data_IF_864067231912
#
_entry.id   IF_864067231912
#
_cell.length_a   1.000
_cell.length_b   1.000
_cell.length_c   1.000
_cell.angle_alpha   90.00
_cell.angle_beta   90.00
_cell.angle_gamma   90.00
#
_symmetry.space_group_name_H-M   'P 1'
#
loop_
_entity.id
_entity.type
_entity.pdbx_description
1 polymer ?
#
# COMPACT_ATOMS: atom_id res chain seq x y z
N UNK A 1 12.73 -3.91 3.45
CA UNK A 1 11.97 -3.86 4.32
C UNK A 1 10.92 -3.04 3.78
N UNK A 2 9.44 -3.46 4.52
CA UNK A 2 8.04 -2.54 4.39
C UNK A 2 7.69 -1.80 5.15
N UNK A 3 8.48 -1.37 6.15
CA UNK A 3 8.05 -0.24 7.20
C UNK A 3 7.45 1.26 6.80
N UNK A 4 7.98 1.40 5.41
CA UNK A 4 7.50 2.53 5.09
C UNK A 4 6.03 2.56 4.91
N UNK A 5 5.20 0.90 4.34
CA UNK A 5 4.10 1.06 3.70
C UNK A 5 3.22 0.43 5.15
N UNK A 6 3.87 -0.07 6.13
CA UNK A 6 3.12 -0.84 7.58
C UNK A 6 2.83 1.28 8.19
N UNK A 7 3.74 2.38 8.05
CA UNK A 7 3.41 3.59 8.28
C UNK A 7 2.32 4.02 7.54
N UNK A 8 2.63 4.29 6.08
CA UNK A 8 1.52 4.58 5.25
C UNK A 8 -0.06 3.96 5.87
N UNK A 9 -0.06 2.51 6.21
CA UNK A 9 -1.34 1.95 6.55
C UNK A 9 -1.92 2.50 7.71
N UNK A 10 -0.97 2.37 8.79
CA UNK A 10 -1.15 3.26 9.93
C UNK A 10 -1.70 4.75 9.78
N UNK A 11 -0.85 5.51 9.51
CA UNK A 11 -1.18 6.73 9.07
C UNK A 11 -3.15 6.56 8.49
N UNK A 12 -3.23 6.28 7.48
CA UNK A 12 -4.37 5.74 6.78
C UNK A 12 -5.49 5.26 7.77
N UNK A 13 -5.22 4.22 8.89
CA UNK A 13 -6.56 3.81 9.84
C UNK A 13 -6.74 5.32 11.02
N UNK A 14 -6.14 6.31 11.02
CA UNK A 14 -6.44 7.74 11.19
C UNK A 14 -7.77 7.77 10.78
N UNK A 15 -8.01 7.75 9.79
CA UNK A 15 -8.87 8.40 9.14
C UNK A 15 -10.31 7.56 8.92
N UNK A 16 -10.97 7.71 9.56
CA UNK A 16 -13.00 7.29 9.48
C UNK A 16 -12.98 6.85 8.35
N UNK A 17 -13.34 5.15 8.24
CA UNK A 17 -13.87 4.73 6.88
C UNK A 17 -13.11 4.81 5.83
N UNK A 18 -11.60 5.20 6.42
CA UNK A 18 -10.48 5.12 5.05
C UNK A 18 -10.38 3.83 4.75
N UNK A 19 -10.36 2.73 5.66
CA UNK A 19 -9.78 1.40 5.49
C UNK A 19 -11.00 0.59 4.96
N UNK A 20 -12.39 0.68 5.15
CA UNK A 20 -13.51 0.20 5.09
C UNK A 20 -13.60 0.65 3.26
N UNK A 21 -13.32 1.73 2.71
CA UNK A 21 -13.47 2.42 1.60
C UNK A 21 -12.47 1.70 0.70
N UNK A 22 -10.93 1.21 1.11
CA UNK A 22 -9.99 -0.29 0.60
C UNK A 22 -10.68 -1.46 0.01
N UNK A 23 -11.43 -1.88 1.49
CA UNK A 23 -12.35 -3.21 1.08
C UNK A 23 -13.76 -3.41 0.34
N UNK A 24 -13.82 -1.54 0.18
CA UNK A 24 -15.63 -1.61 -0.13
C UNK A 24 -15.96 -2.97 -1.18
N UNK A 25 -15.12 -3.16 -2.07
CA UNK A 25 -15.94 -4.57 -3.05
C UNK A 25 -15.90 -5.97 -2.46
N UNK A 26 -15.13 -6.16 -0.92
CA UNK A 26 -15.28 -7.30 -0.26
C UNK A 26 -16.86 -7.74 0.05
N UNK A 27 -17.18 -8.71 -0.61
CA UNK A 27 -18.64 -9.49 -0.50
C UNK A 27 -18.78 -9.83 1.59
N UNK A 28 -19.52 -8.83 2.10
CA UNK A 28 -20.03 -9.00 3.24
C UNK A 28 -19.28 -7.79 4.36
N UNK A 29 -18.50 -7.48 3.82
CA UNK A 29 -17.40 -6.22 4.46
C UNK A 29 -16.28 -6.75 4.89
N UNK A 30 -15.13 -6.43 5.63
CA UNK A 30 -13.97 -6.85 5.68
C UNK A 30 -14.09 -7.01 7.43
N UNK A 31 -15.15 -6.79 8.19
CA UNK A 31 -15.46 -7.01 9.33
C UNK A 31 -16.14 -8.04 9.80
N UNK A 32 -16.27 -9.28 8.24
CA UNK A 32 -17.51 -10.48 8.81
C UNK A 32 -16.39 -11.41 9.16
N UNK A 33 -17.01 -12.21 9.89
CA UNK A 33 -16.44 -13.45 9.94
C UNK A 33 -16.20 -14.51 8.50
N UNK A 34 -15.09 -15.39 8.27
CA UNK A 34 -14.76 -16.00 7.30
C UNK A 34 -15.55 -17.35 7.16
N UNK A 35 -16.25 -17.33 6.54
CA UNK A 35 -17.06 -18.28 5.53
C UNK A 35 -16.70 -19.74 5.23
N UNK A 36 -17.46 -20.67 5.88
CA UNK A 36 -17.04 -21.98 5.45
C UNK A 36 -16.24 -22.69 4.75
N UNK A 37 -16.62 -21.86 3.63
CA UNK A 37 -15.66 -22.25 1.87
C UNK A 37 -14.62 -21.16 1.95
N UNK A 38 -14.09 -21.21 0.73
CA UNK A 38 -12.90 -20.01 0.49
C UNK A 38 -13.19 -18.84 0.54
N UNK A 39 -12.05 -17.92 1.19
CA UNK A 39 -12.88 -16.28 1.76
C UNK A 39 -12.06 -15.69 0.12
N UNK A 40 -12.68 -14.78 -0.20
CA UNK A 40 -12.15 -13.99 -1.22
C UNK A 40 -12.13 -12.60 -0.81
N UNK A 41 -11.21 -11.37 -0.46
CA UNK A 41 -10.99 -10.69 -0.05
C UNK A 41 -10.74 -9.52 -1.69
N UNK A 42 -11.46 -7.95 -1.61
CA UNK A 42 -11.28 -7.39 -2.83
C UNK A 42 -10.65 -5.88 -2.11
N UNK A 43 -9.44 -5.30 -2.75
CA UNK A 43 -8.70 -4.49 -2.05
C UNK A 43 -9.14 -3.10 -3.39
N UNK A 44 -9.53 -1.84 -3.28
CA UNK A 44 -9.14 -1.31 -4.18
C UNK A 44 -8.31 -0.48 -4.00
N UNK A 45 -6.83 -0.72 -4.98
CA UNK A 45 -6.02 0.04 -4.91
C UNK A 45 -5.89 0.81 -6.46
N UNK A 46 -4.89 2.09 -6.40
CA UNK A 46 -4.78 3.23 -7.42
C UNK A 46 -3.28 2.51 -8.34
N UNK A 47 -3.78 2.10 -9.87
CA UNK A 47 -2.99 2.35 -10.60
C UNK A 47 -1.63 3.23 -10.57
N UNK A 48 -0.25 3.13 -10.38
CA UNK A 48 -0.34 4.68 -10.67
C UNK A 48 0.68 5.32 -11.63
N UNK A 49 0.58 4.00 -13.07
CA UNK A 49 0.87 4.58 -14.47
C UNK A 49 -0.65 4.89 -15.20
N UNK A 50 -1.67 4.40 -14.74
CA UNK A 50 -3.04 5.17 -15.28
C UNK A 50 -3.49 6.14 -14.39
N UNK A 51 -3.42 6.06 -12.83
CA UNK A 51 -4.40 6.75 -11.97
C UNK A 51 -5.70 6.41 -11.73
N UNK A 52 -6.22 5.02 -12.22
CA UNK A 52 -7.18 4.72 -11.98
C UNK A 52 -7.52 3.56 -11.17
N UNK A 53 -8.25 3.46 -9.95
CA UNK A 53 -8.41 2.97 -9.13
C UNK A 53 -8.80 0.82 -9.98
N UNK A 54 -8.02 0.08 -8.91
CA UNK A 54 -8.00 -1.24 -9.81
C UNK A 54 -8.65 -2.28 -8.30
N UNK A 55 -9.51 -2.81 -8.65
CA UNK A 55 -9.60 -4.00 -7.29
C UNK A 55 -8.74 -5.29 -7.49
N UNK A 56 -7.91 -5.19 -6.84
CA UNK A 56 -7.10 -6.16 -6.26
C UNK A 56 -7.70 -7.34 -5.15
N UNK A 57 -8.25 -8.84 -6.33
CA UNK A 57 -8.53 -9.88 -5.46
C UNK A 57 -7.53 -10.82 -5.02
N UNK A 58 -7.73 -10.78 -3.71
CA UNK A 58 -7.02 -12.36 -2.69
C UNK A 58 -7.73 -12.86 -1.91
N UNK A 59 -7.04 -14.19 -1.76
CA UNK A 59 -7.60 -15.13 -1.23
C UNK A 59 -7.23 -15.29 0.10
N UNK A 60 -7.66 -15.75 1.31
CA UNK A 60 -7.31 -15.83 2.84
C UNK A 60 -6.10 -16.13 3.23
N UNK A 61 -5.29 -16.63 1.80
CA UNK A 61 -3.75 -17.49 2.69
C UNK A 61 -2.84 -16.30 2.92
N UNK A 62 -2.05 -15.94 3.86
CA UNK A 62 -0.76 -15.63 4.06
C UNK A 62 0.33 -16.30 4.30
N UNK A 63 1.50 -15.46 3.32
CA UNK A 63 2.53 -15.75 3.35
C UNK A 63 3.03 -16.14 4.09
N UNK A 64 4.27 -17.71 4.52
CA UNK A 64 5.15 -18.25 5.86
C UNK A 64 6.44 -17.66 5.35
N UNK A 65 7.19 -16.83 6.59
CA UNK A 65 8.68 -16.96 6.09
C UNK A 65 9.07 -17.91 6.15
N UNK A 66 9.66 -18.22 5.47
CA UNK A 66 10.53 -19.88 5.06
C UNK A 66 11.56 -19.61 5.62
N UNK A 67 12.11 -18.57 6.38
CA UNK A 67 13.95 -18.28 7.37
C UNK A 67 13.26 -18.28 8.71
N UNK A 68 11.96 -18.14 9.36
CA UNK A 68 11.20 -17.93 10.32
C UNK A 68 10.13 -18.83 10.76
N UNK A 69 9.87 -20.51 10.62
CA UNK A 69 8.91 -21.31 10.58
C UNK A 69 7.87 -20.69 11.71
N UNK A 70 6.33 -20.74 11.66
CA UNK A 70 5.25 -19.89 12.38
C UNK A 70 5.38 -18.16 12.38
N UNK A 71 6.39 -17.55 11.39
CA UNK A 71 5.97 -16.26 10.89
C UNK A 71 5.36 -15.35 9.83
N UNK A 72 4.76 -14.75 9.91
CA UNK A 72 4.38 -14.49 8.51
C UNK A 72 5.58 -13.52 7.68
N UNK A 73 5.70 -13.75 6.82
CA UNK A 73 6.60 -13.09 5.59
C UNK A 73 6.61 -11.34 5.50
N UNK A 74 4.80 -10.78 5.19
CA UNK A 74 4.31 -9.55 5.99
C UNK A 74 4.37 -9.06 7.14
N UNK A 75 2.73 -8.13 7.29
CA UNK A 75 2.09 -8.16 8.89
C UNK A 75 2.29 -9.30 9.21
N UNK A 76 2.20 -8.93 10.68
CA UNK A 76 1.66 -9.62 11.89
C UNK A 76 0.53 -9.51 11.65
N UNK A 77 -0.82 -10.48 12.39
CA UNK A 77 -2.13 -10.03 12.95
C UNK A 77 -1.79 -9.22 14.25
N UNK A 78 -2.87 -8.21 14.32
CA UNK A 78 -3.00 -7.53 15.91
C UNK A 78 -3.39 -8.58 16.78
N UNK A 79 -3.04 -7.99 17.89
CA UNK A 79 -3.13 -8.69 19.26
C UNK A 79 -4.30 -9.36 19.39
N UNK A 80 -5.67 -8.67 19.19
CA UNK A 80 -6.74 -8.79 19.34
C UNK A 80 -7.41 -9.71 17.99
N UNK A 81 -6.26 -10.15 16.90
CA UNK A 81 -6.51 -11.34 15.81
C UNK A 81 -7.24 -10.54 14.50
N UNK A 82 -6.72 -9.29 14.47
CA UNK A 82 -7.45 -8.77 13.09
C UNK A 82 -6.23 -8.91 12.18
N UNK A 83 -6.47 -9.57 10.58
CA UNK A 83 -6.01 -9.82 9.47
C UNK A 83 -6.18 -8.66 8.25
N UNK A 84 -6.50 -7.41 8.89
CA UNK A 84 -7.19 -6.97 7.58
C UNK A 84 -5.63 -6.22 6.91
N UNK A 85 -4.77 -5.69 8.29
CA UNK A 85 -3.32 -5.52 7.75
C UNK A 85 -2.95 -6.28 6.89
N UNK A 86 -2.56 -7.48 7.19
CA UNK A 86 -2.07 -8.87 6.36
C UNK A 86 -2.79 -8.68 5.22
N UNK A 87 -4.02 -9.03 4.84
CA UNK A 87 -4.57 -8.58 3.71
C UNK A 87 -4.37 -7.43 3.04
N UNK A 88 -4.47 -6.30 3.01
CA UNK A 88 -3.80 -5.19 2.58
C UNK A 88 -2.73 -5.08 2.16
N UNK A 89 -2.02 -5.43 3.04
CA UNK A 89 0.19 -5.69 2.96
C UNK A 89 -0.12 -6.83 1.03
N UNK A 90 -0.93 -8.04 1.67
CA UNK A 90 -0.64 -9.23 0.54
C UNK A 90 -1.31 -8.55 -0.60
N UNK A 91 -2.62 -7.27 -0.55
CA UNK A 91 -2.92 -6.87 -2.02
C UNK A 91 -2.35 -6.04 -2.58
N UNK A 92 -1.49 -5.65 -1.54
CA UNK A 92 -0.57 -4.06 -2.06
C UNK A 92 0.83 -5.33 -2.59
N UNK A 93 1.30 -5.96 -2.20
CA UNK A 93 2.22 -6.99 -3.06
C UNK A 93 1.98 -7.27 -4.41
N UNK A 94 0.93 -7.66 -4.71
CA UNK A 94 0.50 -8.63 -5.65
C UNK A 94 0.07 -7.76 -6.69
N UNK A 95 -0.15 -6.21 -6.18
CA UNK A 95 -0.61 -4.95 -7.25
C UNK A 95 0.48 -4.49 -8.07
N UNK A 96 1.91 -4.59 -7.21
CA UNK A 96 2.97 -3.88 -7.10
C UNK A 96 3.76 -4.93 -8.17
N UNK A 97 3.37 -6.45 -8.53
CA UNK A 97 3.96 -7.38 -8.85
C UNK A 97 5.11 -8.57 -8.32
N UNK A 98 5.28 -8.43 -6.70
CA UNK A 98 5.43 -9.07 -5.84
C UNK A 98 6.05 -8.66 -4.00
N UNK A 99 6.02 -9.29 -3.33
CA UNK A 99 6.91 -9.12 -2.24
C UNK A 99 8.24 -7.95 -2.20
N UNK A 100 8.96 -8.76 -3.11
CA UNK A 100 10.29 -7.92 -3.57
C UNK A 100 9.82 -6.56 -4.62
N UNK A 101 9.17 -6.40 -5.00
CA UNK A 101 8.71 -4.77 -5.42
C UNK A 101 8.42 -4.18 -4.39
N UNK A 102 7.96 -4.17 -3.26
CA UNK A 102 7.75 -3.51 -2.15
C UNK A 102 8.56 -2.96 -1.25
N UNK A 103 10.14 -3.37 -1.41
CA UNK A 103 11.03 -3.35 -0.58
C UNK A 103 11.76 -1.88 -0.89
N UNK A 104 11.91 -1.14 0.17
CA UNK A 104 12.73 0.34 0.42
C UNK A 104 11.56 1.49 0.14
N UNK A 105 10.11 1.56 -0.03
CA UNK A 105 9.62 2.39 -0.52
C UNK A 105 9.88 3.74 0.52
N UNK A 106 9.03 4.92 0.01
CA UNK A 106 8.50 6.03 0.36
C UNK A 106 6.38 5.95 1.04
N UNK A 107 6.69 6.22 2.22
CA UNK A 107 5.13 6.88 2.60
C UNK A 107 4.41 7.03 1.66
N UNK A 108 4.59 8.54 1.21
CA UNK A 108 4.04 9.04 -0.26
C UNK A 108 3.92 7.93 -1.69
N UNK A 109 4.95 7.15 -1.66
CA UNK A 109 4.56 6.68 -2.33
C UNK A 109 3.15 5.41 -2.42
N UNK A 110 3.28 4.99 -1.25
CA UNK A 110 2.08 4.43 -0.94
C UNK A 110 0.86 4.94 -0.63
N UNK A 111 0.80 6.45 0.16
CA UNK A 111 -0.02 7.30 0.14
C UNK A 111 -1.09 7.17 -1.34
N UNK A 112 0.44 7.53 -2.23
CA UNK A 112 -0.52 7.27 -3.87
C UNK A 112 -1.28 6.32 -4.29
N UNK A 113 -0.99 5.15 -3.66
CA UNK A 113 -1.08 3.81 -4.24
C UNK A 113 -2.69 3.46 -3.46
N UNK A 114 -2.78 4.04 -2.28
CA UNK A 114 -3.73 3.47 -1.27
C UNK A 114 -5.19 4.93 -1.51
N UNK A 115 -4.42 6.04 -1.94
CA UNK A 115 -5.28 7.17 -1.93
C UNK A 115 -5.73 7.62 -3.32
N UNK A 116 -5.78 7.14 -4.34
CA UNK A 116 -4.96 7.97 -5.63
C UNK A 116 -4.87 9.55 -5.60
N UNK A 117 -4.09 9.81 -4.30
CA UNK A 117 -3.53 11.48 -4.38
C UNK A 117 -2.54 11.19 -4.91
N UNK A 118 -2.20 11.97 -5.91
CA UNK A 118 -1.05 13.06 -6.92
C UNK A 118 -0.61 13.94 -6.42
N UNK A 119 -0.70 14.47 -5.32
CA UNK A 119 -0.32 16.23 -4.84
C UNK A 119 0.66 15.35 -3.40
N UNK A 120 1.30 14.59 -3.84
CA UNK A 120 2.31 14.10 -2.74
C UNK A 120 3.55 14.35 -2.59
N UNK A 121 3.92 15.01 -1.61
CA UNK A 121 5.30 15.74 -0.85
C UNK A 121 6.22 15.13 -0.53
N UNK A 122 7.49 15.23 -0.27
CA UNK A 122 8.56 14.95 0.10
C UNK A 122 9.73 15.84 0.92
N UNK A 123 9.78 15.82 2.18
CA UNK A 123 10.34 17.16 2.71
C UNK A 123 11.70 16.56 3.05
N UNK A 124 13.08 17.13 2.50
CA UNK A 124 14.25 16.75 2.89
C UNK A 124 15.43 17.67 3.05
N UNK A 125 15.80 17.69 4.19
CA UNK A 125 17.06 18.57 4.74
C UNK A 125 17.87 18.88 3.43
N UNK A 126 18.55 19.95 2.86
CA UNK A 126 19.80 20.95 2.27
C UNK A 126 21.04 21.07 2.88
N UNK A 127 22.26 20.79 2.24
CA UNK A 127 23.68 20.60 2.76
C UNK A 127 23.69 21.82 2.84
N UNK A 128 22.44 23.10 3.19
CA UNK A 128 23.03 24.58 3.44
C UNK A 128 22.16 24.86 5.21
N UNK A 129 21.46 23.54 5.19
CA UNK A 129 20.43 24.00 6.89
C UNK A 129 19.62 24.52 6.41
N UNK A 130 18.71 24.29 5.00
CA UNK A 130 17.24 24.96 4.85
C UNK A 130 16.69 23.30 4.31
N UNK A 131 15.47 23.12 4.00
CA UNK A 131 14.92 22.40 3.32
C UNK A 131 14.23 22.51 2.03
N UNK A 132 14.12 21.46 1.82
CA UNK A 132 13.28 21.41 -0.09
C UNK A 132 12.00 20.62 0.32
N UNK A 133 11.39 20.98 -0.72
CA UNK A 133 10.10 20.28 -0.41
C UNK A 133 10.04 19.43 -2.29
N UNK A 134 9.87 18.43 -2.53
CA UNK A 134 10.09 17.61 -3.19
C UNK A 134 8.43 17.29 -3.84
N UNK A 135 8.15 17.15 -4.75
CA UNK A 135 6.56 16.47 -5.53
C UNK A 135 6.99 16.03 -6.63
N UNK A 136 6.49 15.07 -7.17
CA UNK A 136 5.89 14.65 -8.97
C UNK A 136 5.60 15.44 -9.61
N UNK A 137 5.26 16.59 -9.41
CA UNK A 137 4.81 17.61 -11.07
C UNK A 137 5.80 18.62 -10.99
N UNK A 138 6.51 18.57 -12.30
CA UNK A 138 7.05 19.29 -13.12
C UNK A 138 6.26 20.64 -13.18
N UNK A 139 6.59 21.60 -12.67
CA UNK A 139 5.81 23.26 -12.64
C UNK A 139 6.53 24.01 -13.85
N UNK A 140 7.70 24.14 -14.29
CA UNK A 140 7.92 24.30 -15.60
C UNK A 140 7.58 23.28 -16.89
N UNK A 141 7.13 22.39 -17.13
CA UNK A 141 6.85 21.91 -18.32
C UNK A 141 5.28 21.51 -17.93
N UNK A 142 4.56 21.98 -17.12
CA UNK A 142 3.02 21.63 -16.23
C UNK A 142 2.55 20.22 -16.67
N UNK A 143 3.78 18.93 -16.05
CA UNK A 143 3.63 18.10 -16.75
C UNK A 143 3.74 16.95 -14.93
N UNK A 144 3.06 16.25 -15.38
CA UNK A 144 3.07 15.22 -13.75
C UNK A 144 3.99 13.83 -14.21
N UNK A 145 5.38 13.82 -13.47
CA UNK A 145 6.10 12.62 -13.99
C UNK A 145 5.36 11.22 -13.61
N UNK A 146 6.12 10.71 -14.48
CA UNK A 146 5.39 9.07 -15.20
C UNK A 146 5.82 8.29 -13.60
N UNK A 147 5.17 7.60 -12.91
CA UNK A 147 5.00 6.66 -12.10
C UNK A 147 4.84 5.30 -12.43
N UNK A 148 4.85 4.26 -11.57
CA UNK A 148 4.89 3.13 -11.52
C UNK A 148 3.88 2.42 -10.05
N UNK A 149 3.97 1.10 -10.25
CA UNK A 149 3.64 0.16 -8.61
C UNK A 149 4.65 -0.02 -7.90
N UNK A 150 5.35 -1.18 -8.62
CA UNK A 150 6.71 -1.16 -8.14
C UNK A 150 7.71 -0.03 -7.75
N UNK A 151 8.30 -0.18 -6.67
CA UNK A 151 9.22 0.67 -6.09
C UNK A 151 10.88 0.63 -7.22
N UNK A 152 11.18 -0.34 -7.56
CA UNK A 152 11.63 -0.79 -8.24
C UNK A 152 12.30 -0.20 -9.97
N UNK A 153 10.80 -0.16 -10.74
CA UNK A 153 10.63 0.67 -11.84
C UNK A 153 10.23 1.94 -11.46
N UNK A 154 9.75 2.75 -10.12
CA UNK A 154 9.39 4.06 -10.37
C UNK A 154 10.39 4.93 -10.16
N UNK A 155 11.77 4.29 -9.98
CA UNK A 155 12.78 5.54 -10.37
C UNK A 155 14.01 5.10 -11.15
N UNK A 156 13.83 5.94 -12.85
CA UNK A 156 15.15 5.65 -13.54
C UNK A 156 16.49 5.66 -12.76
#
# INVERSE_FOLDING_TARGET
GNCWLLSAISALAEFDGAVHKLFANTSGGIEDMPREGPNEYHVTLYDLSTWEPVDVVIDERLAANAQNPGKLLGAAPSDDGELWVCYLEKAFAVHCGGWDEINGGQCTHAWSILTGCRQTYEIRAAGDGTYQCLGKYNPNEDKWEAQANSIKKSFP
#
